data_IF_623388112934
#
_entry.id   IF_623388112934
#
_cell.length_a   1.000
_cell.length_b   1.000
_cell.length_c   1.000
_cell.angle_alpha   90.00
_cell.angle_beta   90.00
_cell.angle_gamma   90.00
#
_symmetry.space_group_name_H-M   'P 1'
#
loop_
_entity.id
_entity.type
_entity.pdbx_description
1 polymer ?
#
# COMPACT_ATOMS: atom_id res chain seq x y z
N UNK A 1 17.15 -2.81 10.18
CA UNK A 1 16.23 -1.95 9.51
C UNK A 1 15.63 -2.04 8.28
N UNK A 2 15.34 -2.85 7.36
CA UNK A 2 15.21 -3.04 5.92
C UNK A 2 13.97 -3.68 5.40
N UNK A 3 12.93 -2.76 6.12
CA UNK A 3 11.80 -3.03 4.90
C UNK A 3 11.62 -1.10 4.82
N UNK A 4 11.36 -1.65 3.61
CA UNK A 4 10.89 -0.15 2.50
C UNK A 4 10.53 1.29 3.99
N UNK A 5 11.50 2.09 3.17
CA UNK A 5 11.21 3.58 3.90
C UNK A 5 10.03 4.20 3.72
N UNK A 6 8.80 4.42 4.66
CA UNK A 6 7.57 4.48 4.41
C UNK A 6 8.00 6.24 4.14
N UNK A 7 8.73 7.07 4.80
CA UNK A 7 9.27 8.46 4.46
C UNK A 7 9.89 8.43 3.60
N UNK A 8 10.17 7.58 2.21
CA UNK A 8 10.47 7.82 0.69
C UNK A 8 9.61 7.94 0.05
N UNK A 9 8.24 7.06 0.30
CA UNK A 9 7.90 6.98 -0.66
C UNK A 9 6.19 8.11 -0.79
N UNK A 10 6.24 8.75 1.09
CA UNK A 10 5.60 9.50 1.45
C UNK A 10 4.17 9.19 1.49
N UNK A 11 3.74 8.04 1.90
CA UNK A 11 2.33 7.40 2.04
C UNK A 11 2.13 7.51 3.44
N UNK A 12 1.44 7.98 4.22
CA UNK A 12 0.79 7.44 6.15
C UNK A 12 0.22 6.23 5.87
N UNK A 13 0.96 5.02 6.71
CA UNK A 13 1.01 4.64 6.82
C UNK A 13 0.17 3.88 8.63
N UNK A 14 -1.31 3.30 8.76
CA UNK A 14 -1.55 3.29 9.88
C UNK A 14 -1.12 1.96 10.54
N UNK A 15 0.15 1.83 12.09
CA UNK A 15 0.64 0.20 12.15
C UNK A 15 -0.10 0.07 13.33
N UNK A 16 -0.59 -1.10 12.41
CA UNK A 16 -0.61 -2.42 13.56
C UNK A 16 0.43 -3.33 13.83
N UNK A 17 1.39 -3.75 14.83
CA UNK A 17 2.46 -4.20 14.01
C UNK A 17 1.93 -5.86 13.88
N UNK A 18 2.16 -6.55 13.09
CA UNK A 18 2.51 -7.73 12.64
C UNK A 18 0.64 -8.02 11.76
N UNK A 19 0.52 -6.88 11.16
CA UNK A 19 -1.28 -6.98 10.60
C UNK A 19 -1.02 -6.28 9.13
N UNK A 20 -1.45 -6.79 8.26
CA UNK A 20 -2.19 -6.43 6.78
C UNK A 20 -2.23 -4.91 7.01
N UNK A 21 -1.99 -4.71 5.73
CA UNK A 21 -2.32 -2.70 6.10
C UNK A 21 -2.94 -2.04 4.78
N UNK A 22 -3.90 -1.39 4.61
CA UNK A 22 -4.54 -0.77 3.43
C UNK A 22 -3.80 0.83 3.49
N UNK A 23 -3.18 0.81 2.31
CA UNK A 23 -2.19 1.77 1.58
C UNK A 23 -2.93 3.30 0.89
N UNK A 24 -2.82 3.88 1.24
CA UNK A 24 -3.34 5.53 0.29
C UNK A 24 -1.75 6.13 -0.56
N UNK A 25 -2.13 5.74 -1.76
CA UNK A 25 -0.94 6.40 -2.71
C UNK A 25 -0.97 8.01 -2.70
N UNK A 26 -0.36 8.34 -2.15
CA UNK A 26 -0.19 10.22 -2.07
C UNK A 26 0.63 10.37 -3.36
N UNK A 27 1.83 9.41 -4.21
CA UNK A 27 2.70 9.92 -4.69
C UNK A 27 2.98 9.13 -5.92
N UNK A 28 3.66 9.61 -7.02
CA UNK A 28 3.71 8.95 -7.77
C UNK A 28 2.87 8.02 -9.15
N UNK A 29 3.42 7.28 -9.99
CA UNK A 29 2.05 6.55 -10.95
C UNK A 29 0.82 6.36 -10.60
N UNK A 30 1.17 5.45 -9.18
CA UNK A 30 -0.05 5.00 -8.83
C UNK A 30 -1.16 6.23 -7.96
N UNK A 31 -0.63 7.24 -7.71
CA UNK A 31 -1.08 8.51 -6.54
C UNK A 31 -3.04 8.39 -7.28
N UNK A 32 -3.38 8.36 -5.82
CA UNK A 32 -4.87 8.18 -5.53
C UNK A 32 -5.82 7.35 -5.78
N UNK A 33 -4.83 6.03 -5.42
CA UNK A 33 -5.45 4.53 -5.32
C UNK A 33 -4.93 4.03 -3.77
N UNK A 34 -6.51 3.46 -3.60
CA UNK A 34 -6.02 2.20 -2.29
C UNK A 34 -5.23 1.05 -2.56
N UNK A 35 -4.36 0.43 -1.96
CA UNK A 35 -3.89 -0.41 -2.23
C UNK A 35 -3.62 -1.09 -1.09
N UNK A 36 -3.16 -2.49 -0.60
CA UNK A 36 -3.38 -3.61 0.17
C UNK A 36 -1.90 -4.44 0.47
N UNK A 37 -1.38 -4.27 1.58
CA UNK A 37 -0.15 -4.52 1.60
C UNK A 37 -0.40 -5.47 2.66
N UNK A 38 0.17 -7.17 2.12
CA UNK A 38 0.94 -8.59 2.74
C UNK A 38 1.56 -8.67 3.76
N UNK A 39 1.68 -8.57 5.38
CA UNK A 39 2.79 -8.73 5.66
C UNK A 39 3.76 -10.09 5.57
N UNK A 40 2.67 -11.17 5.31
CA UNK A 40 3.27 -12.57 5.50
C UNK A 40 4.27 -12.69 3.94
N UNK A 41 3.96 -11.12 3.04
CA UNK A 41 5.27 -11.37 1.84
C UNK A 41 6.01 -10.23 1.73
N UNK A 42 6.49 -9.77 3.61
CA UNK A 42 7.47 -8.63 3.29
C UNK A 42 8.64 -9.55 2.96
N UNK A 43 9.95 -8.79 2.02
CA UNK A 43 10.73 -8.90 2.06
C UNK A 43 11.89 -9.62 3.40
N UNK A 44 12.95 -9.71 3.70
CA UNK A 44 14.16 -9.69 4.03
C UNK A 44 14.90 -8.76 4.60
N UNK A 45 15.62 -8.35 5.17
CA UNK A 45 17.13 -7.28 4.89
C UNK A 45 17.94 -7.77 3.92
N UNK A 46 18.16 -6.81 3.09
CA UNK A 46 18.52 -7.06 1.99
C UNK A 46 18.17 -7.37 0.94
N UNK A 47 17.22 -7.63 0.76
CA UNK A 47 16.31 -7.68 -0.62
C UNK A 47 16.02 -6.68 -1.04
N UNK A 48 16.00 -6.60 -2.77
CA UNK A 48 15.57 -5.73 -3.61
C UNK A 48 14.22 -5.46 -3.63
N UNK A 49 13.79 -3.91 -3.51
CA UNK A 49 12.63 -3.58 -3.23
C UNK A 49 11.63 -3.53 -4.21
N UNK A 50 10.85 -4.21 -4.08
CA UNK A 50 9.65 -4.26 -4.89
C UNK A 50 8.28 -4.38 -4.95
N UNK A 51 6.94 -4.28 -5.47
CA UNK A 51 6.03 -4.25 -5.59
C UNK A 51 5.14 -5.72 -4.95
N UNK A 52 6.29 -6.75 -4.90
CA UNK A 52 5.48 -8.16 -4.52
C UNK A 52 4.55 -8.31 -3.12
N UNK A 53 3.96 -7.50 -2.20
CA UNK A 53 4.05 -7.42 -1.36
C UNK A 53 2.48 -6.54 -1.12
N UNK A 54 2.29 -5.98 -2.61
CA UNK A 54 1.45 -4.91 -2.54
C UNK A 54 0.33 -5.13 -3.49
N UNK A 55 -0.91 -4.89 -3.24
CA UNK A 55 -2.09 -5.50 -4.16
C UNK A 55 -2.79 -4.45 -4.42
N UNK A 56 -3.45 -4.30 -5.39
CA UNK A 56 -4.48 -2.76 -5.79
C UNK A 56 -5.68 -3.47 -5.12
N UNK A 57 -6.84 -2.76 -4.96
CA UNK A 57 -7.79 -2.35 -4.21
C UNK A 57 -9.05 -1.35 -4.72
N UNK A 58 -8.69 -0.43 -5.25
CA UNK A 58 -9.68 0.69 -5.87
C UNK A 58 -8.95 1.75 -6.68
N UNK A 59 -9.25 2.43 -7.60
CA UNK A 59 -9.19 3.66 -7.81
C UNK A 59 -8.55 4.80 -7.47
N UNK A 60 -9.55 4.97 -6.62
CA UNK A 60 -10.33 5.88 -5.81
C UNK A 60 -10.71 6.05 -4.33
N UNK A 61 -10.52 6.77 -3.21
CA UNK A 61 -11.00 6.96 -1.98
C UNK A 61 -12.39 6.35 -2.40
N UNK A 62 -13.03 7.04 -3.22
CA UNK A 62 -14.26 7.36 -3.19
C UNK A 62 -14.43 5.88 -3.77
N UNK A 63 -14.18 5.49 -5.11
CA UNK A 63 -14.71 3.79 -5.67
C UNK A 63 -14.20 2.24 -4.50
N UNK A 64 -13.23 2.64 -3.35
CA UNK A 64 -13.29 2.09 -1.97
C UNK A 64 -14.04 1.95 -1.00
N UNK A 65 -15.13 3.48 -0.67
CA UNK A 65 -15.89 3.81 -0.04
C UNK A 65 -17.64 3.25 -0.62
N UNK A 66 -17.10 3.35 -1.91
CA UNK A 66 -18.75 2.86 -2.72
C UNK A 66 -18.23 1.93 -4.23
N UNK A 67 -17.93 1.08 -4.05
CA UNK A 67 -17.59 0.03 -5.33
C UNK A 67 -18.69 -0.12 -6.51
N UNK A 68 -19.92 0.36 -5.89
CA UNK A 68 -20.87 0.62 -6.86
C UNK A 68 -20.98 1.98 -7.52
N UNK A 69 -20.35 2.73 -7.27
CA UNK A 69 -20.14 4.20 -7.67
C UNK A 69 -19.40 4.48 -9.24
N UNK A 70 -19.00 3.34 -9.70
CA UNK A 70 -18.20 3.55 -10.83
C UNK A 70 -18.94 3.29 -12.33
N UNK A 71 -20.82 2.51 -12.29
CA UNK A 71 -21.28 1.92 -13.07
C UNK A 71 -22.39 3.37 -13.97
#
# INVERSE_FOLDING_TARGET
MCCYEPERAGWEIWNGPGSNQLLLAVTGPRRGQELFWVSDYECEEGDAPDDSNVGFVAASFQAFLDPHSDQ
#
